data_IF_351430675317
#
_entry.id   IF_351430675317
#
_cell.length_a   1.000
_cell.length_b   1.000
_cell.length_c   1.000
_cell.angle_alpha   90.00
_cell.angle_beta   90.00
_cell.angle_gamma   90.00
#
_symmetry.space_group_name_H-M   'P 1'
#
loop_
_entity.id
_entity.type
_entity.pdbx_description
1 polymer ?
#
# COMPACT_ATOMS: atom_id res chain seq x y z
N UNK A 1 -9.19 17.04 -12.72
CA UNK A 1 -8.77 15.68 -11.89
C UNK A 1 -7.68 15.20 -12.32
N UNK A 2 -6.72 15.52 -11.14
CA UNK A 2 -5.65 14.98 -11.07
C UNK A 2 -5.36 13.35 -11.48
N UNK A 3 -4.82 12.89 -12.44
CA UNK A 3 -4.75 11.31 -12.28
C UNK A 3 -3.22 10.93 -11.86
N UNK A 4 -3.18 10.25 -11.27
CA UNK A 4 -1.87 9.06 -10.37
C UNK A 4 -1.50 7.92 -11.69
N UNK A 5 -0.54 7.61 -12.16
CA UNK A 5 -0.40 6.45 -12.98
C UNK A 5 0.32 5.39 -11.69
N UNK A 6 0.39 4.26 -12.14
CA UNK A 6 1.14 2.93 -11.60
C UNK A 6 1.24 1.97 -12.33
N UNK A 7 2.42 0.97 -12.41
CA UNK A 7 2.53 -0.11 -12.77
C UNK A 7 3.49 -0.75 -12.08
N UNK A 8 3.05 -2.54 -12.28
CA UNK A 8 4.81 -3.24 -12.08
C UNK A 8 5.60 -3.15 -12.91
N UNK A 9 7.01 -3.47 -12.97
CA UNK A 9 7.77 -3.42 -12.87
C UNK A 9 8.16 -3.70 -14.54
N UNK A 10 7.37 -4.42 -14.87
CA UNK A 10 7.33 -5.19 -16.49
C UNK A 10 5.90 -4.91 -17.09
N UNK A 11 5.50 -3.45 -16.74
CA UNK A 11 3.66 -3.25 -16.81
C UNK A 11 2.95 -4.01 -17.39
N UNK A 12 2.66 -5.70 -17.28
CA UNK A 12 1.77 -5.95 -17.56
C UNK A 12 0.05 -5.74 -16.38
N UNK A 13 0.36 -4.98 -15.32
CA UNK A 13 -0.38 -4.04 -14.75
C UNK A 13 -0.19 -2.62 -14.61
N UNK A 14 -0.95 -1.97 -15.30
CA UNK A 14 -0.90 -1.03 -15.21
C UNK A 14 -2.13 -0.11 -14.75
N UNK A 15 -2.43 0.96 -13.99
CA UNK A 15 -3.66 1.52 -13.45
C UNK A 15 -3.61 2.74 -13.34
N UNK A 16 -4.53 3.66 -12.96
CA UNK A 16 -4.98 4.77 -12.61
C UNK A 16 -5.36 5.11 -11.22
N UNK A 17 -5.07 6.29 -10.39
CA UNK A 17 -5.51 6.83 -9.27
C UNK A 17 -6.42 7.44 -9.93
N UNK A 18 -7.45 7.60 -9.54
CA UNK A 18 -8.53 9.71 -9.81
C UNK A 18 -8.47 10.20 -8.12
N UNK A 19 -8.16 11.10 -8.10
CA UNK A 19 -7.66 12.06 -6.64
C UNK A 19 -6.97 11.60 -6.21
N UNK A 20 -6.35 12.26 -5.42
CA UNK A 20 -4.76 12.60 -4.93
C UNK A 20 -4.04 11.48 -3.57
N UNK A 21 -3.44 10.58 -4.01
CA UNK A 21 -2.64 9.79 -2.98
C UNK A 21 -2.06 10.98 -1.78
N UNK A 22 -2.49 11.14 -0.72
CA UNK A 22 -1.75 12.26 -0.08
C UNK A 22 -0.39 12.17 0.75
N UNK A 23 -0.73 10.42 1.01
CA UNK A 23 0.15 10.21 1.92
C UNK A 23 0.39 8.70 1.97
N UNK A 24 1.31 8.27 2.32
CA UNK A 24 1.39 6.63 2.60
C UNK A 24 2.05 6.51 4.13
N UNK A 25 2.08 5.25 4.35
CA UNK A 25 2.03 4.70 5.91
C UNK A 25 3.09 3.33 6.23
N UNK A 26 3.92 3.11 6.33
CA UNK A 26 5.13 2.00 6.91
C UNK A 26 4.10 1.10 7.41
N UNK A 27 4.25 -0.09 7.31
CA UNK A 27 3.94 -1.29 8.39
C UNK A 27 5.10 -2.20 8.68
N UNK A 28 5.81 -2.13 9.52
CA UNK A 28 6.67 -3.12 9.99
C UNK A 28 6.18 -4.63 10.49
N UNK A 29 5.31 -5.27 10.14
CA UNK A 29 4.92 -6.61 11.14
C UNK A 29 5.44 -7.37 10.14
N UNK A 30 5.45 -8.53 10.99
CA UNK A 30 6.24 -9.92 10.13
C UNK A 30 5.74 -9.98 8.65
N UNK A 31 4.72 -9.87 8.63
CA UNK A 31 4.05 -10.18 7.25
C UNK A 31 4.40 -9.21 6.20
N UNK A 32 4.57 -7.92 6.71
CA UNK A 32 4.87 -6.91 5.45
C UNK A 32 6.23 -6.82 5.35
N UNK A 33 7.52 -7.58 6.49
CA UNK A 33 8.84 -7.81 6.20
C UNK A 33 9.14 -8.80 5.33
N UNK A 34 8.09 -10.28 5.26
CA UNK A 34 8.76 -10.91 4.50
C UNK A 34 7.91 -10.97 3.12
N UNK A 35 6.54 -9.86 2.89
CA UNK A 35 5.92 -10.12 1.64
C UNK A 35 7.07 -8.52 0.69
N UNK A 36 7.41 -7.88 1.66
CA UNK A 36 7.71 -7.03 1.11
C UNK A 36 9.31 -7.23 1.17
N UNK A 37 10.37 -5.74 1.48
CA UNK A 37 11.90 -5.91 1.85
C UNK A 37 11.89 -5.84 3.73
N UNK A 38 12.09 -5.05 4.65
CA UNK A 38 11.50 -4.91 5.69
C UNK A 38 10.58 -3.94 6.35
N UNK A 39 9.98 -3.76 5.56
CA UNK A 39 8.62 -3.11 5.82
C UNK A 39 7.72 -2.80 4.19
N UNK A 40 6.30 -2.48 4.22
CA UNK A 40 5.56 -2.24 3.39
C UNK A 40 5.25 -0.75 3.32
N UNK A 41 5.45 0.03 2.18
CA UNK A 41 4.86 1.46 2.17
C UNK A 41 3.76 1.81 1.09
N UNK A 42 2.68 1.50 2.14
CA UNK A 42 1.28 1.73 1.10
C UNK A 42 0.38 2.56 1.39
N UNK A 43 0.14 3.53 0.09
CA UNK A 43 -1.11 4.64 0.43
C UNK A 43 -2.38 3.35 -0.07
N UNK A 44 -3.54 4.43 1.14
CA UNK A 44 -4.74 4.00 0.70
C UNK A 44 -6.01 4.21 -0.27
N UNK A 45 -6.62 4.17 -1.03
CA UNK A 45 -7.54 4.71 -1.74
C UNK A 45 -8.82 4.45 -1.87
N UNK A 46 -9.85 4.70 -1.67
CA UNK A 46 -11.15 4.32 -2.20
C UNK A 46 -11.26 3.27 -3.54
N UNK A 47 -11.80 2.19 -3.61
CA UNK A 47 -11.63 1.38 -4.78
C UNK A 47 -12.44 2.20 -6.09
N UNK A 48 -13.07 2.76 -5.84
CA UNK A 48 -13.62 3.24 -6.68
C UNK A 48 -13.04 4.40 -7.31
N UNK A 49 -11.68 4.54 -7.12
CA UNK A 49 -11.09 5.62 -7.61
C UNK A 49 -10.02 4.91 -8.37
N UNK A 50 -9.82 3.94 -8.29
CA UNK A 50 -8.91 2.88 -8.96
C UNK A 50 -9.18 2.54 -9.98
N UNK A 51 -8.49 2.59 -11.39
CA UNK A 51 -8.63 1.84 -12.83
C UNK A 51 -7.82 1.16 -13.07
N UNK A 52 -7.93 0.04 -13.59
CA UNK A 52 -7.07 -0.67 -14.33
C UNK A 52 -6.88 -0.74 -15.51
N UNK A 53 -5.96 -0.61 -16.45
CA UNK A 53 -5.57 0.12 -17.92
C UNK A 53 -5.21 -1.81 -18.30
N UNK A 54 -5.01 -2.16 -17.36
CA UNK A 54 -4.29 -3.67 -17.55
C UNK A 54 -3.83 -4.80 -16.55
N UNK A 55 -4.63 -5.71 -16.16
CA UNK A 55 -3.92 -5.98 -15.15
C UNK A 55 -4.07 -7.52 -15.43
N UNK A 56 -2.82 -7.96 -16.56
CA UNK A 56 -2.28 -9.50 -16.83
C UNK A 56 -1.45 -9.66 -15.45
N UNK A 57 -1.45 -11.48 -15.27
CA UNK A 57 -0.50 -11.76 -14.52
C UNK A 57 -1.27 -10.94 -12.90
N UNK A 58 -1.88 -10.28 -12.71
CA UNK A 58 -2.80 -9.77 -11.53
C UNK A 58 -3.17 -11.09 -10.55
N UNK A 59 -2.39 -11.62 -9.85
CA UNK A 59 -3.23 -12.53 -8.50
C UNK A 59 -2.36 -12.05 -7.12
N UNK A 60 -3.74 -12.96 -6.48
CA UNK A 60 -4.29 -12.40 -5.41
C UNK A 60 -3.52 -13.59 -4.32
N UNK A 61 -2.91 -13.01 -3.40
CA UNK A 61 -2.78 -14.68 -2.50
C UNK A 61 -2.89 -13.98 -0.94
N UNK A 62 -3.79 -15.03 -0.48
CA UNK A 62 -4.80 -14.84 0.72
C UNK A 62 -3.69 -14.88 2.25
N UNK A 63 -3.33 -13.80 2.06
CA UNK A 63 -2.25 -13.46 3.60
C UNK A 63 -2.82 -13.60 4.87
N UNK A 64 -4.02 -13.70 5.16
CA UNK A 64 -4.85 -14.04 6.32
C UNK A 64 -6.43 -14.19 6.26
N UNK A 65 -6.91 -14.77 7.34
CA UNK A 65 -8.61 -14.60 7.21
C UNK A 65 -8.78 -13.43 6.61
N UNK A 66 -8.64 -12.29 7.14
CA UNK A 66 -9.05 -10.71 6.75
C UNK A 66 -8.42 -10.06 5.45
N UNK A 67 -7.20 -10.48 5.09
CA UNK A 67 -6.61 -9.89 4.02
C UNK A 67 -6.28 -10.64 3.17
N UNK A 68 -5.90 -9.95 1.51
CA UNK A 68 -4.76 -10.42 0.76
C UNK A 68 -4.13 -9.46 0.08
N UNK A 69 -3.33 -10.11 -0.51
CA UNK A 69 -2.31 -9.34 -1.10
C UNK A 69 -2.03 -9.57 -2.58
N UNK A 70 -1.50 -8.34 -3.24
CA UNK A 70 -2.06 -8.24 -4.84
C UNK A 70 -0.93 -8.25 -5.39
N UNK A 71 -0.39 -8.97 -6.55
CA UNK A 71 0.82 -9.01 -6.80
C UNK A 71 0.90 -9.82 -8.39
N UNK A 72 2.02 -8.92 -9.15
CA UNK A 72 2.17 -9.71 -10.35
C UNK A 72 2.93 -10.99 -10.34
N UNK A 73 1.99 -11.69 -11.37
CA UNK A 73 2.86 -13.18 -11.30
C UNK A 73 4.30 -13.32 -12.41
N UNK A 74 4.44 -12.49 -12.97
CA UNK A 74 5.15 -12.31 -14.11
C UNK A 74 6.58 -11.83 -13.74
N UNK A 75 6.65 -10.48 -12.99
CA UNK A 75 7.66 -9.62 -12.56
C UNK A 75 7.95 -9.84 -10.88
N UNK A 76 6.82 -10.63 -10.20
CA UNK A 76 6.93 -10.40 -8.42
C UNK A 76 6.54 -8.90 -7.61
N UNK A 77 6.48 -8.06 -8.55
CA UNK A 77 5.86 -6.70 -7.95
C UNK A 77 4.91 -6.68 -7.15
N UNK A 78 4.98 -6.48 -5.49
CA UNK A 78 4.09 -6.19 -4.43
C UNK A 78 2.95 -5.17 -4.76
N UNK A 79 1.90 -5.21 -4.97
CA UNK A 79 1.35 -4.11 -5.52
C UNK A 79 0.32 -3.49 -4.53
N UNK A 80 -0.52 -4.33 -3.91
CA UNK A 80 -1.74 -4.52 -3.48
C UNK A 80 -2.25 -5.33 -1.79
N UNK A 81 -2.78 -3.92 -1.11
CA UNK A 81 -3.31 -4.87 0.35
C UNK A 81 -4.69 -4.52 0.14
N UNK A 82 -5.53 -5.89 0.59
CA UNK A 82 -7.27 -5.61 0.49
C UNK A 82 -7.46 -6.02 1.64
N UNK A 83 -8.83 -6.18 2.25
CA UNK A 83 -9.85 -6.57 3.18
C UNK A 83 -10.58 -7.99 1.64
N UNK A 84 -10.46 -8.93 2.49
CA UNK A 84 -11.37 -10.01 1.49
C UNK A 84 -12.80 -10.13 2.17
N UNK A 85 -13.28 -8.91 3.03
CA UNK A 85 -14.59 -9.16 3.29
C UNK A 85 -14.83 -7.26 2.75
N UNK A 86 -14.07 -6.66 2.37
CA UNK A 86 -14.60 -5.27 1.83
C UNK A 86 -14.20 -4.75 0.86
N UNK A 87 -14.50 -4.55 -0.08
CA UNK A 87 -13.96 -3.68 -1.41
C UNK A 87 -14.25 -2.41 -1.59
N UNK A 88 -14.46 -1.80 -0.39
CA UNK A 88 -14.56 -0.46 -0.32
C UNK A 88 -13.27 0.58 -0.55
N UNK A 89 -11.83 -0.04 -0.06
CA UNK A 89 -10.57 0.50 0.00
C UNK A 89 -9.69 -0.39 -0.78
N UNK A 90 -8.71 -0.26 -1.28
CA UNK A 90 -7.28 -0.74 -1.44
C UNK A 90 -6.39 0.46 -1.19
N UNK A 91 -4.96 -0.56 -0.60
CA UNK A 91 -3.68 -0.16 -0.43
C UNK A 91 -3.04 -0.59 -1.44
N UNK A 92 -2.17 0.79 -1.86
CA UNK A 92 -1.34 0.57 -3.06
C UNK A 92 0.04 0.70 -2.45
N UNK A 93 0.96 -0.10 -3.00
CA UNK A 93 2.45 -0.03 -2.95
C UNK A 93 2.60 1.49 -3.29
N UNK A 94 3.72 2.73 -2.77
CA UNK A 94 4.03 3.72 -3.06
C UNK A 94 4.50 3.73 -4.03
N UNK A 95 5.90 2.51 -4.62
CA UNK A 95 6.76 2.54 -5.19
C UNK A 95 6.34 2.17 -6.62
N UNK A 96 5.01 1.51 -6.58
CA UNK A 96 4.24 1.36 -7.75
C UNK A 96 4.02 2.62 -8.68
N UNK A 97 4.00 3.71 -7.95
CA UNK A 97 3.78 5.24 -8.59
C UNK A 97 4.49 5.94 -8.88
N UNK A 98 3.97 6.24 -10.61
CA UNK A 98 4.69 7.30 -10.61
C UNK A 98 4.87 8.82 -10.34
N UNK A 99 4.05 8.97 -8.70
CA UNK A 99 4.21 10.15 -8.63
C UNK A 99 4.93 9.92 -6.46
N UNK A 100 5.20 10.82 -6.50
CA UNK A 100 6.19 10.87 -5.04
C UNK A 100 4.86 10.58 -4.31
N UNK A 101 5.10 10.16 -3.17
CA UNK A 101 3.95 10.12 -1.72
C UNK A 101 4.32 10.30 -0.64
N UNK A 102 4.06 11.59 -0.20
CA UNK A 102 4.62 11.64 1.70
C UNK A 102 4.39 10.50 2.18
N UNK A 103 5.89 9.87 2.76
CA UNK A 103 5.39 9.32 4.81
C UNK A 103 5.34 10.08 5.42
N UNK A 104 3.45 9.67 6.12
CA UNK A 104 3.17 10.56 7.74
C UNK A 104 2.93 9.90 8.69
N UNK A 105 3.34 8.82 8.50
CA UNK A 105 3.88 7.62 9.77
C UNK A 105 4.16 5.75 9.33
N UNK A 106 3.77 4.97 10.54
CA UNK A 106 4.23 3.50 10.61
C UNK A 106 3.40 3.13 11.68
N UNK A 107 2.84 1.92 11.50
CA UNK A 107 2.04 1.07 11.84
C UNK A 107 3.33 -0.32 12.43
N UNK A 108 2.57 -0.89 13.60
CA UNK A 108 3.17 -2.36 13.61
C UNK A 108 4.95 -1.65 14.28
N UNK A 109 5.24 -0.36 14.47
CA UNK A 109 6.53 -0.16 14.94
C UNK A 109 7.39 -1.17 15.89
N UNK A 110 6.81 -1.52 16.63
CA UNK A 110 7.31 -2.45 17.80
C UNK A 110 8.05 -3.66 16.92
N UNK A 111 7.20 -4.04 15.82
CA UNK A 111 7.76 -5.22 15.36
C UNK A 111 9.25 -4.96 14.13
N UNK A 112 9.64 -3.12 14.21
CA UNK A 112 10.32 -2.52 13.09
C UNK A 112 11.90 -3.40 13.02
N UNK A 113 12.58 -4.04 11.76
CA UNK A 113 13.65 -4.91 11.57
C UNK A 113 14.70 -3.53 11.28
N UNK A 114 14.23 -2.66 10.44
CA UNK A 114 14.97 -1.80 9.76
C UNK A 114 15.94 -1.27 10.68
N UNK A 115 17.28 -1.17 10.19
CA UNK A 115 17.90 -0.35 11.16
C UNK A 115 17.65 1.32 10.82
N UNK A 116 16.81 1.52 9.60
CA UNK A 116 16.99 2.88 9.54
C UNK A 116 16.37 3.96 10.59
N UNK A 117 16.93 5.07 10.36
CA UNK A 117 15.90 5.84 11.64
C UNK A 117 15.38 7.04 10.67
N UNK A 118 13.94 7.26 11.40
CA UNK A 118 13.14 7.97 10.66
C UNK A 118 12.22 9.08 10.93
N UNK A 119 12.48 10.02 11.04
CA UNK A 119 11.81 11.56 11.18
C UNK A 119 10.91 11.71 12.57
N UNK A 120 11.38 11.99 13.20
CA UNK A 120 10.82 12.25 14.44
C UNK A 120 9.14 12.97 13.98
N UNK A 121 8.94 13.40 13.34
CA UNK A 121 7.49 14.13 12.45
C UNK A 121 6.33 13.19 12.61
N UNK A 122 6.44 12.03 11.83
CA UNK A 122 5.90 10.29 11.33
C UNK A 122 5.58 9.99 12.67
N UNK A 123 4.28 10.30 12.61
CA UNK A 123 3.65 9.26 13.43
C UNK A 123 3.47 8.02 13.86
N UNK A 124 4.25 7.18 14.97
CA UNK A 124 4.29 6.16 15.00
C UNK A 124 3.46 4.94 16.12
N UNK A 125 3.16 4.25 15.72
CA UNK A 125 2.24 3.27 16.53
C UNK A 125 2.70 2.33 16.39
N UNK A 126 2.81 1.95 18.04
CA UNK A 126 3.43 0.17 18.06
C UNK A 126 2.85 -0.96 17.29
N UNK A 127 1.39 -0.62 17.28
CA UNK A 127 0.76 -1.70 16.59
C UNK A 127 -0.23 -1.72 15.61
N UNK A 128 -1.79 -1.59 15.28
CA UNK A 128 -2.43 -0.91 14.55
C UNK A 128 -2.74 0.47 14.98
N UNK A 129 -3.03 1.64 13.93
CA UNK A 129 -3.07 2.75 13.91
C UNK A 129 -4.51 3.02 14.50
N UNK A 130 -5.25 2.23 14.42
CA UNK A 130 -6.91 1.89 14.75
C UNK A 130 -7.81 3.43 14.18
N UNK A 131 -7.55 3.44 13.04
CA UNK A 131 -8.39 4.21 11.96
C UNK A 131 -7.51 5.49 12.00
N UNK A 132 -6.41 6.22 12.58
CA UNK A 132 -6.23 7.22 12.59
C UNK A 132 -6.04 7.78 11.73
N UNK A 133 -5.03 7.16 10.66
CA UNK A 133 -4.99 7.84 8.99
C UNK A 133 -5.84 8.24 8.30
N UNK A 134 -7.00 6.81 8.47
CA UNK A 134 -8.23 7.11 7.58
C UNK A 134 -9.06 8.34 7.50
N UNK A 135 -9.05 9.57 8.55
CA UNK A 135 -9.59 10.62 8.51
C UNK A 135 -8.74 11.82 7.44
N UNK A 136 -7.84 10.90 6.90
CA UNK A 136 -6.90 11.87 6.51
C UNK A 136 -7.12 11.37 4.79
N UNK A 137 -7.63 10.62 4.40
CA UNK A 137 -7.76 9.87 3.03
C UNK A 137 -9.26 10.12 2.61
N UNK A 138 -10.29 10.60 3.76
CA UNK A 138 -11.48 10.87 3.51
C UNK A 138 -11.73 12.07 3.42
N UNK A 139 -11.09 12.93 3.68
CA UNK A 139 -11.25 14.63 3.80
C UNK A 139 -11.16 14.97 1.87
#
# INVERSE_FOLDING_TARGET
MKKIKGSCLCKNIVFEIFNECRFSVLCHCTMCQKSNAEFSNYTKVKKENLKFLKKKNLKWFFSSKKFKRGFCSNCGSSLFFQSRSSNEEIAISSGSLNSKVPVKGHIFYKDKKSNLSFPKIHKKFSQSAQGFFDKFIYK
#
